data_IF_621933685581
#
_entry.id   IF_621933685581
#
_cell.length_a   1.000
_cell.length_b   1.000
_cell.length_c   1.000
_cell.angle_alpha   90.00
_cell.angle_beta   90.00
_cell.angle_gamma   90.00
#
_symmetry.space_group_name_H-M   'P 1'
#
loop_
_entity.id
_entity.type
_entity.pdbx_description
1 polymer ?
#
# COMPACT_ATOMS: atom_id res chain seq x y z
N UNK A 1 -4.83 44.44 -15.90
CA UNK A 1 -4.13 44.57 -14.86
C UNK A 1 -5.13 43.01 -14.52
N UNK A 2 -4.57 41.82 -14.09
CA UNK A 2 -4.09 40.23 -13.81
C UNK A 2 -5.22 39.87 -12.87
N UNK A 3 -6.25 39.73 -12.86
CA UNK A 3 -7.31 39.52 -11.78
C UNK A 3 -6.56 37.68 -11.69
N UNK A 4 -5.77 37.99 -10.84
CA UNK A 4 -4.82 36.57 -9.88
C UNK A 4 -6.51 35.87 -9.37
N UNK A 5 -6.79 35.31 -9.78
CA UNK A 5 -8.04 34.20 -9.10
C UNK A 5 -7.96 33.59 -8.07
N UNK A 6 -8.19 34.43 -7.11
CA UNK A 6 -7.91 33.61 -5.58
C UNK A 6 -8.00 31.65 -5.67
N UNK A 7 -7.28 31.24 -5.48
CA UNK A 7 -7.83 29.55 -5.59
C UNK A 7 -9.11 29.55 -4.68
N UNK A 8 -9.86 28.95 -4.51
CA UNK A 8 -10.92 29.16 -3.00
C UNK A 8 -10.24 28.14 -2.31
N UNK A 9 -10.58 28.73 -0.98
CA UNK A 9 -9.92 27.76 0.38
C UNK A 9 -10.22 26.28 0.31
N UNK A 10 -11.18 25.72 -0.49
CA UNK A 10 -11.56 24.29 -0.92
C UNK A 10 -11.04 23.63 -1.49
N UNK A 11 -10.44 24.32 -2.95
CA UNK A 11 -9.01 23.89 -3.47
C UNK A 11 -8.00 23.70 -3.16
N UNK A 12 -7.60 24.51 -2.20
CA UNK A 12 -6.29 24.61 -1.55
C UNK A 12 -6.39 23.48 -0.87
N UNK A 13 -7.21 23.33 0.27
CA UNK A 13 -7.27 21.65 0.80
C UNK A 13 -7.40 20.94 0.11
N UNK A 14 -7.93 20.64 -0.77
CA UNK A 14 -8.01 19.41 -1.72
C UNK A 14 -6.50 19.54 -1.94
N UNK A 15 -5.95 20.20 -3.10
CA UNK A 15 -4.67 20.03 -3.50
C UNK A 15 -3.63 19.62 -2.56
N UNK A 16 -3.62 20.50 -1.29
CA UNK A 16 -3.04 20.17 0.35
C UNK A 16 -2.97 18.06 0.31
N UNK A 17 -4.17 17.98 0.24
CA UNK A 17 -4.38 16.79 0.46
C UNK A 17 -4.08 15.16 -0.74
N UNK A 18 -4.10 16.29 -1.98
CA UNK A 18 -3.42 15.03 -3.12
C UNK A 18 -2.11 15.13 -3.10
N UNK A 19 -1.47 16.25 -3.06
CA UNK A 19 0.19 16.31 -2.30
C UNK A 19 0.56 15.49 -1.21
N UNK A 20 -0.38 15.38 -0.05
CA UNK A 20 -0.15 14.33 0.93
C UNK A 20 -0.61 12.79 0.69
N UNK A 21 -1.56 12.81 -0.16
CA UNK A 21 -2.06 11.00 -0.58
C UNK A 21 -0.33 10.62 -1.39
N UNK A 22 -0.24 11.30 -2.59
CA UNK A 22 1.14 11.53 -3.66
C UNK A 22 2.07 11.21 -3.09
N UNK A 23 2.59 12.41 -1.95
CA UNK A 23 4.02 12.02 -1.19
C UNK A 23 3.92 10.54 -0.45
N UNK A 24 2.77 9.83 0.04
CA UNK A 24 2.90 8.89 0.78
C UNK A 24 2.76 7.62 -0.17
N UNK A 25 1.91 7.52 -1.13
CA UNK A 25 2.14 6.50 -2.12
C UNK A 25 3.74 6.41 -2.81
N UNK A 26 4.29 8.02 -2.95
CA UNK A 26 5.88 7.51 -3.53
C UNK A 26 6.47 7.23 -2.23
N UNK A 27 6.31 7.56 -0.61
CA UNK A 27 7.08 6.50 0.14
C UNK A 27 6.94 5.05 0.32
N UNK A 28 5.70 4.69 -0.33
CA UNK A 28 5.12 3.02 -0.15
C UNK A 28 5.62 2.68 -1.12
N UNK A 29 5.96 3.54 -2.50
CA UNK A 29 7.05 2.47 -3.56
C UNK A 29 8.24 2.19 -2.69
N UNK A 30 8.96 3.28 -2.37
CA UNK A 30 9.93 2.97 -1.34
C UNK A 30 9.84 1.86 -0.33
N UNK A 31 9.24 1.94 0.59
CA UNK A 31 8.81 1.09 1.47
C UNK A 31 8.57 -0.29 0.57
N UNK A 32 7.90 -0.51 -0.56
CA UNK A 32 7.98 -1.78 -0.97
C UNK A 32 9.20 -2.25 -1.84
N UNK A 33 10.20 -1.21 -2.53
CA UNK A 33 11.09 -1.57 -2.98
C UNK A 33 12.37 -1.81 -1.52
N UNK A 34 12.20 -1.92 -0.62
CA UNK A 34 13.07 -2.01 0.41
C UNK A 34 12.54 -3.78 0.50
N UNK A 35 11.60 -3.85 1.09
CA UNK A 35 10.94 -4.91 1.26
C UNK A 35 10.96 -6.21 0.36
N UNK A 36 11.00 -6.27 -0.32
CA UNK A 36 11.42 -7.04 -1.92
C UNK A 36 13.10 -6.95 -1.99
N UNK A 37 14.19 -5.70 -1.80
CA UNK A 37 15.29 -6.26 -1.84
C UNK A 37 16.07 -6.61 -0.45
N UNK A 38 15.12 -6.90 0.50
CA UNK A 38 15.72 -7.75 1.82
C UNK A 38 14.57 -8.80 1.96
N UNK A 39 14.20 -9.59 0.99
CA UNK A 39 13.50 -10.84 0.63
C UNK A 39 12.85 -10.30 2.12
N UNK A 40 11.58 -9.97 2.36
CA UNK A 40 10.58 -9.75 2.66
C UNK A 40 9.26 -9.89 2.57
N UNK A 41 9.20 -10.60 0.86
CA UNK A 41 7.92 -10.26 0.73
C UNK A 41 7.02 -11.47 0.27
N UNK A 42 7.46 -12.16 1.01
CA UNK A 42 6.63 -13.82 1.54
C UNK A 42 6.58 -13.95 3.18
N UNK A 43 7.19 -12.94 3.99
CA UNK A 43 6.97 -13.14 5.34
C UNK A 43 5.73 -13.16 6.27
N UNK A 44 4.64 -12.67 5.54
CA UNK A 44 3.02 -13.01 6.19
C UNK A 44 2.19 -13.29 4.96
N UNK A 45 2.31 -14.74 5.51
CA UNK A 45 1.50 -15.67 4.08
C UNK A 45 -0.12 -15.47 4.07
N UNK A 46 -0.71 -14.71 5.43
CA UNK A 46 -2.36 -14.63 5.35
C UNK A 46 -2.27 -12.87 4.53
N UNK A 47 -3.41 -12.75 4.29
CA UNK A 47 -4.19 -11.25 3.91
C UNK A 47 -5.29 -11.12 5.14
N UNK A 48 -5.06 -10.26 6.40
CA UNK A 48 -5.84 -10.12 7.26
C UNK A 48 -5.54 -8.35 7.05
N UNK A 49 -7.28 -7.74 6.03
CA UNK A 49 -7.14 -6.47 5.99
C UNK A 49 -7.17 -5.70 6.70
N UNK A 50 -7.98 -5.96 8.03
CA UNK A 50 -8.69 -5.86 9.31
C UNK A 50 -7.88 -6.03 10.16
N UNK A 51 -7.31 -7.34 10.58
CA UNK A 51 -6.94 -7.62 11.96
C UNK A 51 -5.63 -7.51 12.09
N UNK A 52 -4.49 -7.76 11.08
CA UNK A 52 -3.32 -7.31 10.43
C UNK A 52 -3.06 -5.84 10.57
N UNK A 53 -3.48 -5.06 10.70
CA UNK A 53 -3.58 -3.51 11.38
C UNK A 53 -2.60 -3.61 12.50
N UNK A 54 -2.90 -5.00 13.50
CA UNK A 54 -1.95 -4.85 14.83
C UNK A 54 -0.96 -6.27 14.39
N UNK A 55 0.54 -5.99 14.83
CA UNK A 55 1.41 -7.01 14.29
C UNK A 55 1.29 -7.91 15.71
N UNK A 56 2.18 -9.00 15.70
CA UNK A 56 2.13 -10.67 16.80
C UNK A 56 2.00 -9.28 18.27
N UNK A 57 1.32 -9.37 18.97
CA UNK A 57 1.53 -8.81 20.31
C UNK A 57 2.23 -9.95 21.41
N UNK A 58 2.11 -10.84 21.55
CA UNK A 58 2.75 -12.06 22.46
C UNK A 58 3.79 -12.91 21.80
N UNK A 59 4.33 -13.91 22.24
CA UNK A 59 5.44 -14.76 21.75
C UNK A 59 4.43 -16.16 21.18
N UNK A 60 3.12 -16.26 21.66
CA UNK A 60 2.65 -17.02 21.24
C UNK A 60 1.59 -17.03 19.31
N UNK A 61 1.95 -15.75 19.46
CA UNK A 61 1.23 -14.85 18.22
C UNK A 61 2.49 -15.14 16.83
N UNK A 62 3.45 -14.68 17.60
CA UNK A 62 4.65 -14.85 17.06
C UNK A 62 5.23 -16.05 16.33
N UNK A 63 4.99 -17.34 17.11
CA UNK A 63 5.52 -18.90 17.11
C UNK A 63 4.27 -19.10 16.17
N UNK A 64 3.39 -18.65 15.58
CA UNK A 64 2.00 -18.85 14.78
C UNK A 64 2.36 -18.50 13.65
N UNK A 65 2.38 -16.92 13.39
CA UNK A 65 3.15 -16.54 12.18
C UNK A 65 4.56 -17.00 11.98
N UNK A 66 5.84 -17.47 12.74
CA UNK A 66 6.68 -17.68 11.79
C UNK A 66 6.45 -19.71 11.66
N UNK A 67 5.91 -20.23 12.38
CA UNK A 67 4.99 -21.48 11.80
C UNK A 67 4.50 -21.27 10.63
N UNK A 68 3.74 -20.80 10.00
CA UNK A 68 3.33 -20.63 8.59
C UNK A 68 4.71 -19.73 7.61
N UNK A 69 5.02 -19.36 8.24
CA UNK A 69 6.40 -18.45 6.94
C UNK A 69 7.50 -20.04 6.53
N UNK A 70 7.58 -20.87 8.13
CA UNK A 70 8.11 -22.21 7.82
C UNK A 70 7.68 -23.20 6.82
N UNK A 71 6.44 -23.00 6.40
CA UNK A 71 5.66 -23.75 5.57
C UNK A 71 6.14 -23.23 3.93
N UNK A 72 6.45 -22.15 3.79
CA UNK A 72 6.81 -21.56 2.77
C UNK A 72 8.12 -22.39 2.10
N UNK A 73 8.09 -22.30 0.42
CA UNK A 73 9.19 -22.18 -0.03
C UNK A 73 10.69 -22.00 -0.17
N UNK A 74 10.42 -20.33 0.42
CA UNK A 74 10.94 -19.24 0.96
C UNK A 74 11.96 -19.60 1.79
N UNK A 75 11.40 -20.42 3.28
CA UNK A 75 11.98 -20.97 4.13
C UNK A 75 12.78 -21.92 3.86
N UNK A 76 11.79 -23.00 2.93
CA UNK A 76 12.60 -24.25 2.54
C UNK A 76 13.81 -24.40 1.81
N UNK A 77 13.98 -23.45 0.71
CA UNK A 77 15.09 -23.53 0.19
C UNK A 77 15.96 -22.19 0.72
N UNK A 78 15.87 -21.08 1.06
CA UNK A 78 16.12 -19.97 1.14
C UNK A 78 16.82 -19.77 2.54
N UNK A 79 15.59 -19.65 3.52
CA UNK A 79 15.91 -19.33 4.96
C UNK A 79 16.01 -20.62 6.06
N UNK A 80 16.40 -21.82 5.58
CA UNK A 80 16.49 -23.09 6.74
C UNK A 80 17.12 -22.69 7.50
N UNK A 81 16.98 -22.79 8.94
CA UNK A 81 17.36 -22.88 10.18
C UNK A 81 17.43 -21.40 10.87
N UNK A 82 16.61 -20.41 9.81
CA UNK A 82 16.39 -19.15 10.41
C UNK A 82 15.94 -19.08 11.51
N UNK A 83 16.19 -18.13 12.62
CA UNK A 83 15.94 -18.01 13.62
C UNK A 83 14.29 -16.82 14.09
N UNK A 84 14.27 -16.86 15.12
CA UNK A 84 13.18 -15.64 15.78
C UNK A 84 13.17 -14.27 15.00
N UNK A 85 14.37 -13.95 16.03
CA UNK A 85 14.87 -12.78 15.61
C UNK A 85 14.92 -12.22 13.98
N UNK A 86 15.28 -13.14 13.06
CA UNK A 86 15.77 -12.89 11.73
C UNK A 86 14.61 -12.96 10.80
N UNK A 87 13.46 -13.96 11.43
CA UNK A 87 11.92 -13.52 11.09
C UNK A 87 11.26 -12.45 11.18
N UNK A 88 11.46 -12.06 12.43
CA UNK A 88 10.85 -10.52 12.77
C UNK A 88 11.28 -10.00 12.33
N UNK A 89 12.30 -9.53 11.71
CA UNK A 89 13.35 -8.33 10.32
C UNK A 89 12.54 -8.77 9.34
N UNK A 90 12.02 -9.68 8.92
CA UNK A 90 11.34 -9.75 7.53
C UNK A 90 10.15 -9.28 7.66
N UNK A 91 9.45 -9.91 8.80
CA UNK A 91 7.67 -9.58 9.50
C UNK A 91 7.78 -7.60 9.44
N UNK A 92 8.59 -7.40 9.75
CA UNK A 92 8.58 -5.85 10.27
C UNK A 92 8.78 -5.05 9.23
N UNK A 93 9.38 -5.19 7.80
CA UNK A 93 9.32 -4.86 6.64
C UNK A 93 8.23 -4.68 5.87
N UNK A 94 7.41 -6.45 5.83
CA UNK A 94 6.11 -6.82 5.14
C UNK A 94 5.19 -6.10 5.74
N UNK A 95 5.23 -5.78 7.22
CA UNK A 95 3.91 -5.55 8.06
C UNK A 95 4.09 -4.42 8.03
N UNK A 96 5.26 -3.67 8.29
CA UNK A 96 5.53 -1.89 7.51
C UNK A 96 4.60 -1.18 6.67
N UNK A 97 5.05 -2.23 5.51
CA UNK A 97 4.91 -2.00 4.23
C UNK A 97 2.91 -2.20 4.40
N UNK A 98 2.47 -3.02 4.24
CA UNK A 98 0.99 -3.21 4.64
C UNK A 98 0.57 -2.47 5.35
N UNK A 99 0.98 -2.17 6.22
CA UNK A 99 0.11 -1.17 7.98
C UNK A 99 0.21 0.30 7.07
N UNK A 100 1.48 0.70 6.41
CA UNK A 100 0.92 2.22 5.32
C UNK A 100 0.30 2.19 4.51
N UNK A 101 -0.05 0.97 3.68
CA UNK A 101 -1.01 1.07 2.65
C UNK A 101 -2.37 1.35 3.06
N UNK A 102 -2.47 0.47 4.41
CA UNK A 102 -3.69 1.17 5.22
C UNK A 102 -3.95 2.32 5.38
N UNK A 103 -2.68 3.23 5.72
CA UNK A 103 -2.52 4.42 6.24
C UNK A 103 -3.28 5.24 4.78
N UNK A 104 -2.49 4.83 4.26
CA UNK A 104 -2.63 5.58 2.75
C UNK A 104 -4.66 5.49 2.53
N UNK A 105 -4.86 4.24 2.26
CA UNK A 105 -6.54 4.02 2.51
C UNK A 105 -7.34 4.63 3.28
N UNK A 106 -6.87 5.24 4.85
CA UNK A 106 -7.40 6.03 5.23
C UNK A 106 -7.52 7.18 4.90
N UNK A 107 -6.12 7.78 4.79
CA UNK A 107 -6.33 9.70 4.77
C UNK A 107 -7.05 9.62 3.40
N UNK A 108 -7.12 9.07 2.47
CA UNK A 108 -7.80 9.14 1.02
C UNK A 108 -9.17 8.73 1.33
N UNK A 109 -9.72 8.18 2.02
CA UNK A 109 -11.39 7.80 2.53
C UNK A 109 -11.43 9.05 3.67
N UNK A 110 -10.68 9.36 4.25
CA UNK A 110 -11.06 10.42 5.17
C UNK A 110 -11.42 11.91 4.35
N UNK A 111 -10.13 12.12 3.93
CA UNK A 111 -9.91 13.46 2.72
C UNK A 111 -11.27 13.58 1.91
N UNK A 112 -11.64 12.43 1.44
CA UNK A 112 -13.01 12.38 0.73
C UNK A 112 -14.09 12.50 1.38
N UNK A 113 -14.38 11.74 2.42
CA UNK A 113 -15.38 12.23 3.28
C UNK A 113 -15.46 13.57 3.69
N UNK A 114 -14.74 13.98 4.04
CA UNK A 114 -14.88 15.46 4.71
C UNK A 114 -14.97 16.57 3.65
N UNK A 115 -14.25 16.37 2.52
CA UNK A 115 -15.01 17.10 1.55
C UNK A 115 -15.97 17.07 0.80
N UNK A 116 -16.41 15.70 1.18
CA UNK A 116 -18.30 15.43 0.30
C UNK A 116 -19.05 15.85 1.19
N UNK A 117 -18.99 15.83 2.77
CA UNK A 117 -19.56 16.46 3.98
C UNK A 117 -19.83 18.19 3.89
N UNK A 118 -18.52 18.37 3.97
CA UNK A 118 -18.41 20.36 3.31
C UNK A 118 -19.04 20.40 2.21
N UNK A 119 -19.39 19.85 1.47
CA UNK A 119 -20.34 20.43 -0.18
C UNK A 119 -19.25 20.87 -1.22
N UNK A 120 -17.36 20.49 -0.93
CA UNK A 120 -16.60 21.02 -1.35
C UNK A 120 -16.50 20.33 -2.92
N UNK A 121 -17.21 19.42 -3.07
CA UNK A 121 -16.44 18.79 -4.90
C UNK A 121 -17.39 18.63 -5.46
N UNK A 122 -17.52 19.27 -6.75
CA UNK A 122 -18.02 19.16 -7.99
C UNK A 122 -18.12 17.78 -8.73
N UNK A 123 -19.29 17.55 -9.32
CA UNK A 123 -19.56 15.81 -9.87
C UNK A 123 -18.54 15.70 -10.46
N UNK A 124 -17.67 16.46 -11.38
CA UNK A 124 -16.51 16.03 -11.94
C UNK A 124 -15.48 15.52 -11.39
N UNK A 125 -14.83 16.15 -10.04
CA UNK A 125 -13.91 16.18 -8.96
C UNK A 125 -14.55 14.53 -8.54
N UNK A 126 -15.64 14.65 -8.02
CA UNK A 126 -16.21 13.64 -7.54
C UNK A 126 -15.96 11.93 -7.80
N UNK A 127 -16.26 12.12 -8.94
CA UNK A 127 -15.78 10.62 -9.64
C UNK A 127 -14.62 10.78 -10.26
N UNK A 128 -13.67 11.95 -9.81
CA UNK A 128 -11.46 11.76 -10.07
C UNK A 128 -11.52 11.39 -8.54
N UNK A 129 -11.93 11.52 -7.81
CA UNK A 129 -11.93 11.20 -6.20
C UNK A 129 -12.19 9.99 -5.66
N UNK A 130 -13.29 9.10 -6.59
CA UNK A 130 -13.80 7.52 -6.15
C UNK A 130 -13.41 6.72 -7.80
N UNK A 131 -12.48 7.48 -8.02
CA UNK A 131 -11.59 6.73 -9.20
C UNK A 131 -10.45 6.76 -8.51
N UNK A 132 -9.69 7.52 -8.02
CA UNK A 132 -8.33 7.66 -6.90
C UNK A 132 -8.32 6.84 -6.24
N UNK A 133 -9.58 6.50 -5.28
CA UNK A 133 -9.72 6.03 -4.07
C UNK A 133 -9.93 3.93 -4.95
N UNK A 134 -10.46 4.26 -5.53
CA UNK A 134 -10.94 2.94 -6.62
C UNK A 134 -9.76 1.91 -6.53
N UNK A 135 -8.64 3.01 -7.66
CA UNK A 135 -7.31 2.64 -7.77
C UNK A 135 -6.27 1.89 -7.06
N UNK A 136 -6.55 2.88 -5.82
CA UNK A 136 -5.57 2.26 -4.45
C UNK A 136 -6.64 1.16 -3.72
N UNK A 137 -7.73 1.21 -4.36
CA UNK A 137 -8.16 -0.64 -3.74
C UNK A 137 -7.91 -1.28 -4.57
N UNK A 138 -7.59 -1.71 -5.43
CA UNK A 138 -7.49 -2.47 -6.97
C UNK A 138 -5.89 -2.38 -6.72
N UNK A 139 -4.75 -1.48 -6.52
CA UNK A 139 -3.91 -1.65 -6.05
C UNK A 139 -3.11 -2.84 -4.95
N UNK A 140 -4.00 -2.32 -4.00
CA UNK A 140 -4.26 -3.30 -2.94
C UNK A 140 -4.38 -4.93 -2.79
N UNK A 141 -5.33 -4.87 -3.93
CA UNK A 141 -6.33 -6.56 -4.70
C UNK A 141 -4.90 -6.69 -5.25
N UNK A 142 -4.32 -6.07 -6.24
CA UNK A 142 -2.84 -6.45 -7.31
C UNK A 142 -1.61 -6.95 -5.82
N UNK A 143 -1.62 -6.26 -4.60
CA UNK A 143 -0.68 -6.43 -3.86
C UNK A 143 -0.81 -8.12 -3.40
N UNK A 144 -2.21 -8.13 -3.01
CA UNK A 144 -2.64 -9.58 -2.31
C UNK A 144 -2.27 -10.52 -3.67
N UNK A 145 -2.41 -10.67 -4.64
CA UNK A 145 -2.74 -11.67 -5.94
C UNK A 145 -1.06 -11.25 -6.15
N UNK A 146 -0.34 -10.56 -6.07
CA UNK A 146 1.32 -10.51 -6.08
C UNK A 146 1.64 -11.79 -5.31
N UNK A 147 1.24 -11.58 -3.94
CA UNK A 147 2.21 -12.30 -2.33
C UNK A 147 1.72 -13.42 -3.01
N UNK A 148 0.60 -14.11 -3.58
CA UNK A 148 -0.31 -15.46 -3.21
C UNK A 148 0.50 -16.32 -4.36
N UNK A 149 1.30 -14.89 -5.05
CA UNK A 149 1.77 -16.17 -5.83
C UNK A 149 3.38 -17.18 -5.53
N UNK A 150 3.65 -16.47 -4.38
CA UNK A 150 4.97 -17.40 -3.90
C UNK A 150 4.05 -18.17 -2.23
N UNK A 151 2.90 -18.18 -2.05
CA UNK A 151 2.42 -18.54 -1.16
C UNK A 151 1.89 -20.12 -1.73
N UNK A 152 2.04 -20.87 -0.36
CA UNK A 152 0.86 -22.67 -0.89
C UNK A 152 1.80 -23.22 -1.40
N UNK A 153 1.47 -23.87 -2.46
CA UNK A 153 1.52 -25.53 -3.25
C UNK A 153 2.51 -24.57 -4.66
N UNK A 154 3.84 -24.16 -4.18
CA UNK A 154 4.47 -23.63 -4.97
C UNK A 154 6.31 -23.29 -4.79
N UNK A 155 6.82 -23.58 -5.72
CA UNK A 155 8.24 -23.70 -5.25
C UNK A 155 8.83 -22.75 -5.59
N UNK A 156 8.46 -21.27 -5.54
CA UNK A 156 8.86 -20.19 -5.90
C UNK A 156 9.57 -19.80 -4.24
N UNK A 157 10.47 -18.85 -4.39
CA UNK A 157 10.47 -18.60 -3.36
C UNK A 157 10.87 -17.11 -3.16
N UNK A 158 9.91 -16.49 -4.39
CA UNK A 158 10.00 -15.10 -5.04
C UNK A 158 8.30 -14.61 -5.50
N UNK A 159 7.88 -13.61 -4.82
CA UNK A 159 6.45 -13.17 -5.92
C UNK A 159 6.98 -13.35 -7.32
N UNK A 160 5.83 -13.89 -8.60
CA UNK A 160 6.14 -13.70 -9.54
C UNK A 160 6.36 -12.59 -10.31
N UNK A 161 7.34 -12.47 -10.80
CA UNK A 161 7.89 -11.19 -11.78
C UNK A 161 6.94 -9.89 -12.26
N UNK A 162 5.85 -11.06 -13.12
CA UNK A 162 5.03 -10.17 -13.37
C UNK A 162 4.02 -9.62 -12.87
N UNK A 163 3.78 -9.86 -11.63
CA UNK A 163 2.69 -9.87 -10.89
C UNK A 163 3.02 -8.36 -10.28
N UNK A 164 4.34 -8.56 -9.52
CA UNK A 164 4.95 -7.53 -9.17
C UNK A 164 5.25 -5.94 -9.86
N UNK A 165 5.35 -6.27 -11.32
CA UNK A 165 5.75 -5.35 -12.27
C UNK A 165 3.99 -5.21 -12.18
N UNK A 166 3.15 -5.51 -12.47
CA UNK A 166 1.72 -5.33 -12.72
C UNK A 166 1.58 -4.18 -11.45
N UNK A 167 1.41 -4.68 -9.94
CA UNK A 167 1.68 -3.60 -8.70
C UNK A 167 2.50 -2.19 -8.71
N UNK A 168 3.65 -2.84 -9.36
CA UNK A 168 5.08 -1.51 -9.31
C UNK A 168 4.39 -0.38 -10.39
N UNK A 169 3.66 -0.61 -11.59
CA UNK A 169 3.21 0.30 -12.49
C UNK A 169 1.91 0.72 -12.15
N UNK A 170 1.01 0.10 -11.49
CA UNK A 170 -0.38 0.30 -11.26
C UNK A 170 0.21 1.65 -10.03
N UNK A 171 1.16 1.33 -8.81
CA UNK A 171 1.36 2.36 -8.45
C UNK A 171 1.97 3.95 -8.80
N UNK A 172 2.76 3.15 -10.05
CA UNK A 172 3.40 4.79 -11.14
C UNK A 172 1.67 5.48 -11.54
N UNK A 173 1.10 4.77 -12.15
CA UNK A 173 -0.57 5.39 -12.64
C UNK A 173 -1.29 6.37 -11.55
N UNK A 174 -1.08 5.83 -10.63
CA UNK A 174 -1.67 6.35 -9.38
C UNK A 174 -0.90 7.87 -8.85
N UNK A 175 0.38 8.09 -8.74
CA UNK A 175 1.25 9.10 -9.13
C UNK A 175 0.82 9.53 -9.75
N UNK A 176 1.13 9.33 -11.24
CA UNK A 176 0.69 9.85 -12.62
C UNK A 176 -0.60 11.09 -12.49
N UNK A 177 -1.56 10.31 -11.98
CA UNK A 177 -3.08 10.05 -11.69
C UNK A 177 -3.52 11.38 -10.15
N UNK A 178 -3.29 11.60 -9.34
CA UNK A 178 -2.84 11.87 -8.07
C UNK A 178 -2.22 13.52 -8.79
N UNK A 179 -0.89 13.59 -9.39
CA UNK A 179 -0.16 14.66 -10.21
C UNK A 179 -1.31 15.45 -11.44
N UNK A 180 -1.25 14.47 -11.89
CA UNK A 180 -2.08 15.29 -13.12
C UNK A 180 -3.63 15.76 -12.57
N UNK A 181 -4.70 15.46 -11.59
CA UNK A 181 -5.67 15.84 -10.43
C UNK A 181 -5.35 17.42 -9.66
N UNK A 182 -3.81 17.10 -9.13
CA UNK A 182 -3.32 18.23 -8.60
C UNK A 182 -3.09 19.32 -9.43
N UNK A 183 -2.78 19.68 -10.15
CA UNK A 183 -1.74 20.39 -11.26
C UNK A 183 -3.89 20.80 -11.82
N UNK A 184 -4.27 20.06 -12.37
CA UNK A 184 -5.68 20.46 -12.94
C UNK A 184 -6.75 21.50 -11.90
N UNK A 185 -6.50 20.94 -11.08
CA UNK A 185 -6.98 22.16 -9.89
C UNK A 185 -6.59 23.64 -9.46
N UNK A 186 -5.50 23.86 -10.78
CA UNK A 186 -4.85 25.21 -10.71
C UNK A 186 -4.00 25.38 -9.49
#
# INVERSE_FOLDING_TARGET
MSETSKVSPSATWIRRWLILVGLMVYAMILIGGATRLTDSGLSITEWNPVSGALPPLSEGAWQTEFAKYQQTAEYQFVNQGMSMAEFQKIFWWEWGHRFFGRMIGLVAVAGFAVFTVRGWLTKHLTWHLIALIGLGGLQGAIGWWMVASGIGETTRVDVAPYRLMTHFTLALLIIAYVTWLWHDLG
#
